data_IF_594135840336
#
_entry.id   IF_594135840336
#
_cell.length_a   1.000
_cell.length_b   1.000
_cell.length_c   1.000
_cell.angle_alpha   90.00
_cell.angle_beta   90.00
_cell.angle_gamma   90.00
#
_symmetry.space_group_name_H-M   'P 1'
#
loop_
_entity.id
_entity.type
_entity.pdbx_description
1 polymer ?
#
# COMPACT_ATOMS: atom_id res chain seq x y z
N UNK A 1 4.37 -5.56 8.70
CA UNK A 1 4.71 -7.48 8.65
C UNK A 1 4.36 -7.43 6.74
N UNK A 2 4.65 -8.31 6.26
CA UNK A 2 4.46 -8.76 4.59
C UNK A 2 3.72 -10.04 4.64
N UNK A 3 2.27 -9.84 4.67
CA UNK A 3 1.32 -10.85 4.26
C UNK A 3 0.64 -10.86 3.03
N UNK A 4 1.06 -10.57 1.77
CA UNK A 4 0.54 -10.50 0.31
C UNK A 4 1.80 -11.43 -0.20
N UNK A 5 1.39 -11.58 -1.97
CA UNK A 5 1.93 -11.26 -3.17
C UNK A 5 2.23 -13.08 -2.69
N UNK A 6 1.61 -14.14 -2.71
CA UNK A 6 1.73 -15.41 -2.77
C UNK A 6 2.83 -16.13 -1.59
N UNK A 7 3.26 -15.12 -0.50
CA UNK A 7 4.31 -15.65 0.71
C UNK A 7 3.10 -16.04 1.87
N UNK A 8 3.96 -16.44 3.18
CA UNK A 8 3.60 -17.33 4.28
C UNK A 8 2.36 -16.74 4.86
N UNK A 9 2.02 -15.68 4.91
CA UNK A 9 0.57 -15.06 5.22
C UNK A 9 -0.11 -14.93 4.36
N UNK A 10 -0.02 -14.64 3.12
CA UNK A 10 -0.94 -14.92 2.53
C UNK A 10 -1.55 -16.26 2.03
N UNK A 11 -0.54 -17.26 1.79
CA UNK A 11 -0.93 -18.44 1.52
C UNK A 11 -1.95 -19.00 3.01
N UNK A 12 -1.67 -18.56 3.91
CA UNK A 12 -2.65 -18.93 5.13
C UNK A 12 -4.28 -18.26 4.85
N UNK A 13 -4.04 -16.72 4.20
CA UNK A 13 -5.47 -16.37 4.20
C UNK A 13 -6.26 -17.05 2.96
N UNK A 14 -5.54 -17.64 2.15
CA UNK A 14 -6.18 -18.22 0.92
C UNK A 14 -7.00 -19.74 1.02
N UNK A 15 -7.79 -19.65 0.23
CA UNK A 15 -8.46 -20.81 0.25
C UNK A 15 -7.85 -21.97 -0.58
N UNK A 16 -6.91 -21.01 -1.73
CA UNK A 16 -6.28 -22.08 -2.82
C UNK A 16 -5.33 -22.93 -2.55
N UNK A 17 -4.51 -21.76 -1.46
CA UNK A 17 -3.57 -22.35 -0.61
C UNK A 17 -3.59 -23.26 0.77
N UNK A 18 -4.68 -22.66 1.20
CA UNK A 18 -4.68 -23.40 2.65
C UNK A 18 -5.99 -24.22 2.95
N UNK A 19 -4.99 -25.45 2.38
CA UNK A 19 -5.99 -26.86 2.63
C UNK A 19 -6.21 -27.50 3.78
N UNK A 20 -5.72 -26.39 5.13
CA UNK A 20 -5.57 -27.06 6.61
C UNK A 20 -7.50 -27.60 7.01
N UNK A 21 -7.32 -28.51 7.47
CA UNK A 21 -8.13 -29.05 8.29
C UNK A 21 -8.43 -29.11 9.94
N UNK A 22 -7.60 -28.50 10.41
CA UNK A 22 -7.07 -27.99 12.03
C UNK A 22 -7.63 -26.87 12.39
N UNK A 23 -7.30 -25.61 13.24
CA UNK A 23 -7.46 -24.29 13.91
C UNK A 23 -7.44 -23.26 12.63
N UNK A 24 -6.37 -23.56 11.70
CA UNK A 24 -5.52 -22.35 10.61
C UNK A 24 -6.50 -22.67 9.24
N UNK A 25 -7.25 -23.40 9.64
CA UNK A 25 -8.03 -23.54 7.49
C UNK A 25 -9.65 -23.46 7.78
N UNK A 26 -10.15 -23.66 7.03
CA UNK A 26 -11.68 -23.55 6.82
C UNK A 26 -11.98 -22.60 6.60
N UNK A 27 -13.10 -21.70 7.53
CA UNK A 27 -12.95 -20.65 8.18
C UNK A 27 -12.88 -19.41 7.89
N UNK A 28 -12.94 -17.94 7.75
CA UNK A 28 -12.16 -16.89 7.22
C UNK A 28 -11.43 -16.80 8.58
N UNK A 29 -12.04 -17.24 9.75
CA UNK A 29 -11.34 -16.80 11.23
C UNK A 29 -10.52 -17.90 11.41
N UNK A 30 -10.81 -18.79 11.20
CA UNK A 30 -9.23 -19.93 11.13
C UNK A 30 -8.36 -19.50 10.31
N UNK A 31 -8.54 -19.03 8.97
CA UNK A 31 -7.18 -18.51 8.30
C UNK A 31 -6.80 -17.11 8.34
N UNK A 32 -7.32 -16.80 9.06
CA UNK A 32 -6.78 -15.27 9.71
C UNK A 32 -6.18 -15.72 10.89
N UNK A 33 -6.20 -16.64 11.89
CA UNK A 33 -5.48 -17.13 12.90
C UNK A 33 -4.82 -16.56 13.11
N UNK A 34 -3.62 -17.07 12.40
CA UNK A 34 -1.91 -17.06 12.16
C UNK A 34 -1.51 -15.76 12.32
N UNK A 35 -2.88 -14.79 11.74
CA UNK A 35 -1.91 -12.87 11.50
C UNK A 35 -2.55 -12.52 12.47
N UNK A 36 -3.55 -13.25 13.38
CA UNK A 36 -3.90 -12.06 15.12
C UNK A 36 -2.80 -12.66 15.77
N UNK A 37 -2.53 -13.94 16.07
CA UNK A 37 -1.27 -14.79 16.63
C UNK A 37 0.04 -14.40 16.49
N UNK A 38 0.21 -13.75 14.89
CA UNK A 38 1.78 -13.20 15.12
C UNK A 38 1.79 -11.47 15.34
N UNK A 39 0.65 -10.59 14.90
CA UNK A 39 0.00 -9.57 15.33
C UNK A 39 0.42 -9.29 16.92
N UNK A 40 -0.02 -10.51 17.91
CA UNK A 40 0.07 -10.57 18.91
C UNK A 40 1.44 -10.51 19.63
N UNK A 41 2.08 -11.58 19.03
CA UNK A 41 3.35 -11.87 19.20
C UNK A 41 4.67 -10.31 19.41
N UNK A 42 4.05 -9.68 17.77
CA UNK A 42 4.66 -8.67 17.37
C UNK A 42 4.63 -7.44 18.93
N UNK A 43 2.98 -7.38 18.62
CA UNK A 43 2.86 -6.11 19.62
C UNK A 43 3.41 -6.73 21.33
N UNK A 44 3.26 -7.76 21.67
CA UNK A 44 4.04 -7.72 23.15
C UNK A 44 5.51 -7.63 23.30
N UNK A 45 6.46 -7.39 22.26
CA UNK A 45 7.55 -6.90 21.91
C UNK A 45 7.87 -5.36 21.25
N UNK A 46 6.78 -4.94 21.14
CA UNK A 46 6.67 -3.87 19.99
C UNK A 46 6.18 -2.71 20.83
N UNK A 47 7.08 -1.27 20.80
CA UNK A 47 6.88 -0.30 21.94
C UNK A 47 5.34 0.10 21.05
N UNK A 48 4.25 0.74 21.86
CA UNK A 48 2.98 0.66 21.65
C UNK A 48 2.88 2.23 20.95
N UNK A 49 4.26 3.34 21.05
CA UNK A 49 4.42 4.46 20.56
C UNK A 49 4.62 4.36 19.11
N UNK A 50 4.99 3.19 18.59
CA UNK A 50 5.57 2.86 16.97
C UNK A 50 4.27 2.18 16.29
N UNK A 51 3.91 2.47 15.83
CA UNK A 51 2.82 1.48 14.09
C UNK A 51 3.31 0.08 14.30
N UNK A 52 1.72 -0.24 13.86
CA UNK A 52 2.14 -1.85 13.77
C UNK A 52 1.52 -2.08 12.70
N UNK A 53 2.10 -2.12 11.10
CA UNK A 53 1.41 -2.01 10.06
C UNK A 53 1.47 -3.75 9.12
N UNK A 54 0.64 -3.84 8.18
CA UNK A 54 0.37 -4.77 7.76
C UNK A 54 -0.23 -4.85 6.67
N UNK A 55 1.21 -5.16 5.07
CA UNK A 55 0.58 -5.33 3.76
C UNK A 55 -0.11 -6.70 3.38
N UNK A 56 -1.34 -6.83 3.27
CA UNK A 56 -2.25 -8.11 2.96
C UNK A 56 -2.80 -7.98 1.52
N UNK A 57 -2.49 -9.30 0.93
CA UNK A 57 -3.41 -9.63 0.12
C UNK A 57 -4.59 -9.91 0.33
N UNK A 58 -5.33 -8.56 -0.23
CA UNK A 58 -6.70 -8.67 0.13
C UNK A 58 -8.04 -9.44 -0.95
N UNK A 59 -7.26 -9.93 -2.22
CA UNK A 59 -8.05 -10.56 -3.18
C UNK A 59 -7.33 -11.33 -3.78
N UNK A 60 -8.19 -12.38 -4.19
CA UNK A 60 -6.73 -13.22 -5.55
C UNK A 60 -7.07 -13.26 -6.67
N UNK A 61 -8.31 -12.48 -7.01
CA UNK A 61 -9.34 -12.22 -7.92
C UNK A 61 -8.88 -13.72 -8.77
N UNK A 62 -9.79 -15.17 -8.30
CA UNK A 62 -10.02 -16.00 -8.12
C UNK A 62 -11.10 -16.64 -7.93
N UNK A 63 -11.95 -16.90 -7.76
CA UNK A 63 -13.42 -17.42 -7.50
C UNK A 63 -13.43 -18.13 -6.04
N UNK A 64 -12.32 -19.45 -6.27
CA UNK A 64 -11.67 -19.82 -5.37
C UNK A 64 -10.75 -19.46 -4.41
N UNK A 65 -10.32 -18.50 -4.68
CA UNK A 65 -9.50 -17.81 -3.79
C UNK A 65 -9.68 -17.03 -2.33
N UNK A 66 -8.74 -15.83 -1.99
CA UNK A 66 -9.10 -14.48 -1.05
C UNK A 66 -10.39 -13.85 -1.69
N UNK A 67 -11.57 -13.59 -1.46
CA UNK A 67 -11.93 -13.04 -1.55
C UNK A 67 -12.50 -11.87 -0.31
N UNK A 68 -12.86 -10.51 -1.49
CA UNK A 68 -12.91 -9.06 -0.38
C UNK A 68 -13.18 -8.59 1.03
N UNK A 69 -14.43 -9.56 0.69
CA UNK A 69 -15.52 -9.65 1.57
C UNK A 69 -14.86 -10.51 3.16
N UNK A 70 -13.89 -11.60 2.48
CA UNK A 70 -13.43 -12.28 3.57
C UNK A 70 -12.00 -11.57 4.42
N UNK A 71 -11.30 -11.08 3.05
CA UNK A 71 -10.10 -9.84 3.75
C UNK A 71 -10.71 -8.64 4.44
N UNK A 72 -11.83 -8.46 4.80
CA UNK A 72 -12.21 -7.09 5.25
C UNK A 72 -12.60 -7.79 6.89
N UNK A 73 -13.55 -9.14 6.49
CA UNK A 73 -13.47 -9.41 8.08
C UNK A 73 -12.02 -10.22 8.64
N UNK A 74 -11.28 -10.64 8.03
CA UNK A 74 -10.16 -10.75 8.52
C UNK A 74 -9.00 -9.09 8.97
N UNK A 75 -9.19 -7.97 8.71
CA UNK A 75 -8.45 -6.89 9.17
C UNK A 75 -9.69 -6.22 10.00
N UNK A 76 -11.00 -6.90 10.27
CA UNK A 76 -11.93 -6.16 11.48
C UNK A 76 -10.90 -6.83 12.72
N UNK A 77 -10.81 -8.46 12.65
CA UNK A 77 -10.19 -9.32 13.44
C UNK A 77 -8.58 -8.52 13.99
N UNK A 78 -7.76 -8.42 12.66
CA UNK A 78 -6.41 -8.13 13.04
C UNK A 78 -6.28 -6.97 13.92
N UNK A 79 -7.18 -6.09 13.80
CA UNK A 79 -7.46 -4.76 14.95
C UNK A 79 -7.35 -4.37 15.45
N UNK A 80 -8.74 -6.01 16.17
CA UNK A 80 -8.40 -5.69 17.38
C UNK A 80 -7.45 -6.99 18.41
N UNK A 81 -6.56 -7.00 17.75
CA UNK A 81 -5.22 -7.70 17.97
C UNK A 81 -3.76 -6.91 17.40
N UNK A 82 -4.28 -5.56 17.20
CA UNK A 82 -2.91 -4.01 17.51
C UNK A 82 -2.78 -3.69 16.33
N UNK A 83 -3.69 -4.29 15.23
CA UNK A 83 -2.99 -3.77 13.62
C UNK A 83 -3.58 -2.15 13.37
N UNK A 84 -2.40 -0.97 13.18
CA UNK A 84 -3.12 0.34 13.18
C UNK A 84 -3.20 0.53 12.03
N UNK A 85 -2.31 0.42 11.09
CA UNK A 85 -2.81 0.56 9.82
C UNK A 85 -2.73 -0.80 8.32
N UNK A 86 -3.70 -0.83 7.77
CA UNK A 86 -4.00 -2.14 6.53
C UNK A 86 -3.42 -1.05 5.12
N UNK A 87 -2.20 -2.15 4.71
CA UNK A 87 -1.92 -1.93 3.46
C UNK A 87 -2.33 -2.74 2.30
N UNK A 88 -3.20 -2.34 1.71
CA UNK A 88 -3.62 -3.58 0.65
C UNK A 88 -3.41 -3.87 -0.83
N UNK A 89 -2.91 -4.74 -0.73
CA UNK A 89 -2.61 -5.28 -2.15
C UNK A 89 -3.42 -6.73 -2.00
N UNK A 90 -2.78 -7.57 -3.32
CA UNK A 90 -3.23 -8.63 -4.03
C UNK A 90 -2.61 -10.08 -3.65
N UNK A 91 -3.10 -11.16 -3.45
CA UNK A 91 -2.65 -12.35 -2.93
C UNK A 91 -1.40 -12.83 -3.72
N UNK A 92 -1.76 -12.82 -4.64
CA UNK A 92 -1.25 -13.54 -6.29
C UNK A 92 -0.60 -14.96 -5.52
N UNK A 93 -1.90 -15.80 -5.11
CA UNK A 93 -1.97 -17.18 -4.92
C UNK A 93 -1.66 -18.01 -5.82
N UNK A 94 -2.18 -17.56 -6.92
CA UNK A 94 -2.43 -18.28 -8.20
C UNK A 94 -1.99 -17.68 -9.23
N UNK A 95 -1.54 -17.73 -10.58
CA UNK A 95 -1.34 -17.13 -11.68
C UNK A 95 -2.79 -17.56 -12.40
N UNK A 96 -3.65 -17.64 -11.88
CA UNK A 96 -5.27 -18.17 -12.51
C UNK A 96 -5.91 -17.12 -12.22
N UNK A 97 -5.59 -15.49 -12.54
CA UNK A 97 -6.30 -14.73 -11.90
C UNK A 97 -7.44 -14.30 -12.99
N UNK A 98 -8.66 -13.88 -12.77
CA UNK A 98 -9.92 -13.39 -13.63
C UNK A 98 -9.59 -12.37 -14.02
N UNK A 99 -9.59 -11.77 -14.84
CA UNK A 99 -9.63 -10.04 -15.77
C UNK A 99 -9.12 -9.33 -14.78
N UNK A 100 -8.11 -9.47 -14.03
CA UNK A 100 -6.80 -8.65 -13.13
C UNK A 100 -6.84 -7.24 -14.25
N UNK A 101 -7.65 -5.85 -13.33
CA UNK A 101 -7.70 -4.89 -13.58
C UNK A 101 -6.18 -4.29 -13.19
N UNK A 102 -5.03 -4.32 -13.89
CA UNK A 102 -3.60 -4.42 -13.55
C UNK A 102 -3.12 -2.48 -14.21
N UNK A 103 -4.07 -2.68 -15.25
CA UNK A 103 -3.56 -1.22 -15.73
C UNK A 103 -4.43 -0.25 -15.14
N UNK A 104 -5.55 -0.37 -14.36
CA UNK A 104 -6.57 0.99 -14.18
C UNK A 104 -5.31 1.46 -12.86
N UNK A 105 -5.57 2.91 -13.33
CA UNK A 105 -5.09 3.81 -11.95
C UNK A 105 -5.67 3.72 -10.60
N UNK A 106 -5.36 3.22 -9.73
CA UNK A 106 -5.60 2.93 -8.29
C UNK A 106 -7.17 2.17 -7.71
N UNK A 107 -7.30 1.10 -9.00
CA UNK A 107 -8.04 -0.09 -8.62
C UNK A 107 -8.41 -0.38 -7.70
N UNK A 108 -7.21 -0.18 -6.58
CA UNK A 108 -7.31 -0.89 -5.18
C UNK A 108 -7.60 0.27 -4.42
N UNK A 109 -7.47 1.32 -4.63
CA UNK A 109 -8.03 2.62 -4.01
C UNK A 109 -9.79 2.44 -3.34
N UNK A 110 -10.19 1.79 -4.52
CA UNK A 110 -12.00 1.86 -4.14
C UNK A 110 -11.99 0.38 -2.71
N UNK A 111 -10.98 -0.35 -3.16
CA UNK A 111 -11.13 -1.68 -1.93
C UNK A 111 -10.80 -0.95 -0.96
N UNK A 112 -9.09 -0.56 -0.68
CA UNK A 112 -8.77 0.52 0.35
C UNK A 112 -9.49 1.19 1.30
N UNK A 113 -10.36 2.15 0.72
CA UNK A 113 -11.76 3.35 1.12
C UNK A 113 -12.57 2.55 1.41
N UNK A 114 -13.29 1.01 1.00
CA UNK A 114 -14.12 0.38 1.79
C UNK A 114 -13.80 -0.30 3.22
N UNK A 115 -12.00 -0.73 3.19
CA UNK A 115 -11.20 -0.85 4.40
C UNK A 115 -11.79 0.10 5.44
N UNK A 116 -11.07 1.49 4.77
CA UNK A 116 -11.19 2.74 5.57
C UNK A 116 -12.47 2.90 6.47
N UNK A 117 -13.70 2.59 5.52
CA UNK A 117 -14.88 3.22 5.80
C UNK A 117 -15.26 2.09 6.94
N UNK A 118 -15.42 0.81 6.98
CA UNK A 118 -16.27 -0.29 7.49
C UNK A 118 -15.32 -0.88 8.31
N UNK A 119 -13.91 -0.95 8.42
CA UNK A 119 -13.32 -0.93 9.44
C UNK A 119 -12.75 0.04 10.42
N UNK A 120 -12.89 0.93 9.95
CA UNK A 120 -12.33 2.22 10.88
C UNK A 120 -11.03 1.92 11.40
N UNK A 121 -10.24 1.60 10.22
CA UNK A 121 -8.49 1.80 10.56
C UNK A 121 -8.05 2.45 9.15
N UNK A 122 -6.85 3.33 9.56
CA UNK A 122 -5.83 3.55 8.23
C UNK A 122 -5.75 2.80 6.89
N UNK A 123 -5.38 3.29 6.11
CA UNK A 123 -5.17 2.04 4.83
C UNK A 123 -4.14 3.25 4.38
N UNK A 124 -3.48 2.04 3.68
CA UNK A 124 -2.52 2.41 2.39
C UNK A 124 -3.14 1.30 1.28
N UNK A 125 -2.41 2.01 0.07
CA UNK A 125 -1.95 0.99 -1.26
C UNK A 125 -1.39 1.89 -2.54
N UNK A 126 -0.89 0.75 -3.25
CA UNK A 126 -0.26 0.85 -4.52
C UNK A 126 -1.41 1.03 -5.51
N UNK A 127 -0.68 0.76 -6.85
CA UNK A 127 -0.88 0.33 -7.89
C UNK A 127 -1.42 1.54 -8.92
N UNK A 128 -0.61 1.94 -9.85
CA UNK A 128 -0.91 2.80 -10.33
C UNK A 128 -0.44 4.65 -9.95
N UNK A 129 -0.28 4.70 -8.56
CA UNK A 129 -0.11 6.14 -7.70
C UNK A 129 1.09 6.68 -8.00
N UNK A 130 1.54 6.31 -8.68
CA UNK A 130 3.36 6.96 -8.86
C UNK A 130 3.11 8.57 -9.61
N UNK A 131 1.88 8.55 -10.48
CA UNK A 131 1.40 9.88 -10.80
C UNK A 131 1.18 10.98 -9.80
N UNK A 132 1.93 11.71 -9.54
CA UNK A 132 1.88 12.83 -8.28
C UNK A 132 0.71 13.39 -8.07
N UNK A 133 0.09 13.72 -8.96
CA UNK A 133 -1.60 14.03 -9.33
C UNK A 133 -2.60 13.21 -8.88
N UNK A 134 -2.13 11.79 -9.16
CA UNK A 134 -3.34 10.69 -8.86
C UNK A 134 -3.25 10.49 -7.27
N UNK A 135 -1.52 10.40 -6.81
CA UNK A 135 -1.59 9.98 -5.35
C UNK A 135 -2.25 11.40 -4.35
N UNK A 136 -1.45 12.71 -4.82
CA UNK A 136 -2.25 13.66 -4.17
C UNK A 136 -3.69 13.86 -4.17
N UNK A 137 -4.28 13.70 -5.31
CA UNK A 137 -6.22 13.50 -5.40
C UNK A 137 -6.56 12.49 -4.59
N UNK A 138 -6.13 11.26 -4.17
CA UNK A 138 -6.91 9.93 -3.23
C UNK A 138 -6.32 10.07 -1.97
N UNK A 139 -4.95 11.65 -1.59
CA UNK A 139 -5.17 11.74 -0.36
C UNK A 139 -5.97 12.74 0.25
N UNK A 140 -6.29 13.87 -0.91
CA UNK A 140 -7.21 14.98 -0.77
C UNK A 140 -8.54 14.70 -0.75
N UNK A 141 -8.97 13.63 -1.81
CA UNK A 141 -10.34 13.13 -1.28
C UNK A 141 -10.60 12.24 -0.18
N UNK A 142 -9.55 12.09 0.70
CA UNK A 142 -9.67 11.15 1.81
C UNK A 142 -10.00 9.91 1.52
N UNK A 143 -9.73 9.60 0.07
CA UNK A 143 -9.96 8.12 0.13
C UNK A 143 -8.93 6.64 0.55
N UNK A 144 -7.70 7.21 0.95
CA UNK A 144 -6.74 6.28 1.54
C UNK A 144 -6.18 7.35 2.29
N UNK A 145 -4.90 6.79 3.34
CA UNK A 145 -4.37 7.75 4.31
C UNK A 145 -3.11 7.62 3.94
N UNK A 146 -2.53 6.60 3.21
CA UNK A 146 -0.93 6.88 2.63
C UNK A 146 -0.90 5.59 1.12
N UNK A 147 0.03 6.86 0.36
CA UNK A 147 0.37 5.47 -0.72
C UNK A 147 1.57 5.24 -0.58
N UNK A 148 1.40 4.22 -1.14
CA UNK A 148 2.47 3.08 -1.36
C UNK A 148 3.57 3.00 -2.82
N UNK A 149 4.49 3.45 -2.40
CA UNK A 149 5.24 3.66 -3.95
C UNK A 149 6.72 2.60 -4.18
N UNK A 150 6.45 2.06 -4.60
CA UNK A 150 7.45 0.34 -4.97
C UNK A 150 8.02 0.95 -6.04
N UNK A 151 7.95 0.74 -7.30
CA UNK A 151 8.74 1.23 -8.67
C UNK A 151 8.93 2.15 -9.07
N UNK A 152 7.88 3.36 -9.04
CA UNK A 152 8.61 4.95 -8.95
C UNK A 152 9.53 5.29 -7.87
N UNK A 153 9.25 4.77 -6.97
CA UNK A 153 10.58 5.21 -6.04
C UNK A 153 11.88 4.28 -6.37
N UNK A 154 12.28 3.39 -7.16
CA UNK A 154 13.48 2.83 -7.93
C UNK A 154 13.71 3.09 -8.68
N UNK A 155 12.71 3.74 -9.50
CA UNK A 155 12.96 4.93 -11.45
C UNK A 155 13.65 5.74 -10.13
N UNK A 156 12.87 6.62 -9.52
CA UNK A 156 13.23 7.78 -9.43
C UNK A 156 13.16 8.24 -7.60
N UNK A 157 14.57 7.59 -6.96
CA UNK A 157 14.10 7.76 -5.45
C UNK A 157 14.03 8.97 -4.95
N UNK A 158 14.21 10.12 -5.66
CA UNK A 158 13.81 11.44 -5.54
C UNK A 158 12.75 11.91 -5.66
N UNK A 159 11.29 11.08 -6.08
CA UNK A 159 10.02 10.88 -6.14
C UNK A 159 9.02 11.79 -5.55
N UNK A 160 9.66 12.04 -4.47
CA UNK A 160 8.62 13.00 -3.30
C UNK A 160 9.41 14.77 -3.95
N UNK A 161 10.53 14.78 -3.92
CA UNK A 161 10.86 16.72 -4.78
C UNK A 161 10.23 16.36 -6.07
N UNK A 162 10.40 15.81 -6.47
CA UNK A 162 9.41 15.82 -8.11
C UNK A 162 8.18 15.99 -7.98
N UNK A 163 7.42 15.11 -7.13
CA UNK A 163 5.94 15.31 -6.72
C UNK A 163 5.47 16.77 -6.30
N UNK A 164 6.33 16.87 -5.24
CA UNK A 164 6.10 18.26 -4.66
C UNK A 164 6.17 19.22 -5.87
N UNK A 165 7.18 19.54 -7.00
CA UNK A 165 7.65 20.35 -7.90
C UNK A 165 6.25 20.05 -9.12
N UNK A 166 5.17 18.80 -9.31
CA UNK A 166 4.98 18.63 -10.68
C UNK A 166 3.36 19.20 -9.81
N UNK A 167 3.29 19.16 -8.72
CA UNK A 167 2.09 20.09 -7.43
C UNK A 167 1.93 21.29 -7.08
N UNK A 168 2.81 22.47 -8.13
CA UNK A 168 3.35 23.65 -7.82
C UNK A 168 3.60 23.66 -6.15
N UNK A 169 4.08 22.88 -5.30
CA UNK A 169 4.75 23.17 -3.98
C UNK A 169 5.67 24.33 -3.99
N UNK A 170 5.50 25.43 -3.40
CA UNK A 170 6.47 26.77 -3.81
C UNK A 170 7.62 26.22 -2.87
N UNK A 171 8.28 25.10 -1.83
CA UNK A 171 9.67 25.02 -1.81
C UNK A 171 9.78 23.37 -1.63
N UNK A 172 9.99 22.77 -2.84
CA UNK A 172 9.81 21.43 -3.41
C UNK A 172 11.16 21.12 -1.97
N UNK A 173 12.32 21.94 -2.06
CA UNK A 173 13.50 21.43 -1.48
C UNK A 173 13.86 21.36 -0.16
N UNK A 174 12.29 21.51 0.37
CA UNK A 174 12.30 21.62 2.15
C UNK A 174 11.96 20.45 1.99
N UNK A 175 12.04 19.32 1.05
CA UNK A 175 11.84 17.84 1.66
C UNK A 175 13.23 17.01 1.96
N UNK A 176 13.98 17.98 1.78
CA UNK A 176 15.60 17.20 1.86
C UNK A 176 16.46 18.15 2.81
N UNK A 177 17.25 16.97 3.44
CA UNK A 177 17.85 17.89 4.96
C UNK A 177 18.67 19.16 4.38
N UNK A 178 18.89 19.95 5.82
CA UNK A 178 19.28 21.12 5.30
C UNK A 178 20.32 21.54 4.32
N UNK A 179 21.52 21.17 4.43
CA UNK A 179 22.81 20.75 4.11
C UNK A 179 22.67 20.72 2.66
N UNK A 180 21.61 19.51 2.30
CA UNK A 180 21.59 19.27 1.24
C UNK A 180 20.25 20.75 -0.16
N UNK A 181 19.62 21.24 0.67
CA UNK A 181 18.35 22.15 0.66
C UNK A 181 18.97 23.72 0.56
N UNK A 182 20.70 23.74 0.79
CA UNK A 182 21.27 25.54 0.75
C UNK A 182 22.00 25.12 -0.74
N UNK A 183 22.32 24.15 -1.30
CA UNK A 183 23.18 23.60 -2.04
C UNK A 183 21.47 23.92 -3.72
N UNK A 184 20.81 22.62 -3.33
CA UNK A 184 19.61 23.18 -4.04
C UNK A 184 18.95 24.30 -4.80
N UNK A 185 19.01 25.36 -3.64
CA UNK A 185 18.14 26.59 -3.51
C UNK A 185 19.29 28.09 -4.29
N UNK A 186 20.39 27.21 -3.76
CA UNK A 186 21.76 28.05 -4.69
C UNK A 186 21.97 28.22 -5.92
N UNK A 187 21.37 26.98 -6.76
CA UNK A 187 21.35 26.90 -7.96
C UNK A 187 20.65 26.58 -8.48
N UNK A 188 19.57 27.51 -8.44
CA UNK A 188 18.30 27.38 -9.24
C UNK A 188 18.94 27.71 -10.52
N UNK A 189 19.35 28.76 -10.78
CA UNK A 189 19.78 29.21 -12.18
C UNK A 189 20.62 28.46 -13.51
N UNK A 190 20.50 27.44 -12.83
CA UNK A 190 21.32 26.20 -13.35
C UNK A 190 20.88 24.57 -13.34
N UNK A 191 19.37 24.80 -13.65
CA UNK A 191 18.19 23.65 -12.78
C UNK A 191 18.11 22.64 -14.38
N UNK A 192 18.95 22.49 -15.66
CA UNK A 192 19.28 21.72 -16.27
C UNK A 192 20.87 20.78 -15.68
N UNK A 193 21.23 21.52 -14.98
CA UNK A 193 22.84 20.93 -14.35
C UNK A 193 22.24 19.96 -13.01
N UNK A 194 21.13 20.28 -12.53
CA UNK A 194 20.53 19.72 -11.19
C UNK A 194 20.20 18.31 -11.41
N UNK A 195 19.82 18.37 -12.94
CA UNK A 195 19.50 16.85 -13.23
C UNK A 195 18.16 16.39 -13.29
N UNK A 196 17.07 17.64 -13.12
CA UNK A 196 15.64 17.43 -13.02
C UNK A 196 15.26 16.47 -14.43
N UNK A 197 14.18 15.17 -13.77
CA UNK A 197 14.41 14.78 -15.31
C UNK A 197 13.04 15.44 -16.03
N UNK A 198 13.20 15.42 -17.46
CA UNK A 198 12.28 16.25 -18.04
C UNK A 198 10.72 15.71 -17.85
N UNK A 199 10.06 16.63 -17.45
CA UNK A 199 8.58 16.42 -17.35
C UNK A 199 8.03 15.74 -18.28
N UNK A 200 7.44 13.98 -18.05
CA UNK A 200 6.46 13.80 -18.71
C UNK A 200 5.70 14.86 -19.75
N UNK A 201 6.27 15.01 -21.15
CA UNK A 201 5.05 15.92 -22.18
C UNK A 201 3.35 15.04 -21.79
N UNK A 202 2.34 15.29 -20.87
CA UNK A 202 1.06 14.62 -20.95
C UNK A 202 0.48 15.35 -22.73
N UNK A 203 0.51 14.29 -23.13
CA UNK A 203 0.27 13.99 -23.99
C UNK A 203 -1.72 14.14 -23.76
N UNK A 204 -1.81 14.91 -23.97
CA UNK A 204 -3.49 15.55 -24.07
C UNK A 204 -4.28 14.06 -25.20
N UNK A 205 -4.74 13.88 -24.52
CA UNK A 205 -5.87 12.43 -25.14
C UNK A 205 -7.11 13.40 -25.98
#
# INVERSE_FOLDING_TARGET
>A
MHYAHGYLGASFLSPLANQRTDQYGGSVANRARFHCEALDAVRAVWPEKYPLTMRLGSDDLHPAGTQFDDAVAAIKMMKEHGLDLADLSLGFNTDDMVNPPMSDVGFMVERAHRVRTEVKIPVATSWNLGIPQNADRVIREELIDLVMLGRPALANPHWPIWAARELGHEAPFSLVADDWRWWLENFRGHAPSIGWPALPQVRSI
#
